data_IF_817385984990
#
_entry.id   IF_817385984990
#
_cell.length_a   1.000
_cell.length_b   1.000
_cell.length_c   1.000
_cell.angle_alpha   90.00
_cell.angle_beta   90.00
_cell.angle_gamma   90.00
#
_symmetry.space_group_name_H-M   'P 1'
#
loop_
_entity.id
_entity.type
_entity.pdbx_description
1 polymer ?
#
# COMPACT_ATOMS: atom_id res chain seq x y z
N UNK A 1 20.17 -13.66 -20.04
CA UNK A 1 19.94 -14.56 -18.43
C UNK A 1 21.22 -13.41 -17.70
N UNK A 2 22.22 -12.56 -18.68
CA UNK A 2 22.91 -11.05 -17.47
C UNK A 2 21.78 -10.39 -16.97
N UNK A 3 20.33 -9.95 -17.11
CA UNK A 3 19.56 -8.81 -16.40
C UNK A 3 19.09 -9.40 -15.43
N UNK A 4 19.10 -10.46 -14.98
CA UNK A 4 18.28 -11.23 -14.00
C UNK A 4 19.86 -11.28 -12.60
N UNK A 5 20.91 -11.69 -13.48
CA UNK A 5 22.02 -11.66 -12.32
C UNK A 5 22.35 -9.98 -12.38
N UNK A 6 22.54 -9.45 -13.47
CA UNK A 6 22.79 -8.25 -12.83
C UNK A 6 21.75 -7.65 -11.92
N UNK A 7 20.93 -7.61 -12.39
CA UNK A 7 19.41 -7.46 -10.73
C UNK A 7 20.26 -8.03 -9.08
N UNK A 8 20.22 -8.83 -9.25
CA UNK A 8 20.67 -9.50 -7.93
C UNK A 8 21.77 -9.43 -7.85
N UNK A 9 22.94 -9.67 -8.55
CA UNK A 9 24.35 -8.99 -8.11
C UNK A 9 24.41 -7.16 -7.67
N UNK A 10 23.45 -6.47 -8.04
CA UNK A 10 23.44 -4.78 -6.84
C UNK A 10 23.38 -5.59 -5.11
N UNK A 11 24.67 -4.74 -4.87
CA UNK A 11 24.76 -4.81 -3.39
C UNK A 11 23.50 -3.96 -2.99
N UNK A 12 23.05 -5.04 -1.64
CA UNK A 12 21.71 -5.05 -1.41
C UNK A 12 20.03 -4.88 -2.28
N UNK A 13 20.05 -5.31 -3.33
CA UNK A 13 18.38 -5.47 -4.01
C UNK A 13 18.16 -6.43 -3.19
N UNK A 14 18.41 -7.44 -2.45
CA UNK A 14 17.45 -8.34 -1.97
C UNK A 14 16.66 -7.72 -0.70
N UNK A 15 17.46 -6.45 -0.37
CA UNK A 15 16.62 -5.88 0.87
C UNK A 15 15.69 -4.94 0.29
N UNK A 16 15.88 -4.05 -0.85
CA UNK A 16 15.42 -3.08 -2.11
C UNK A 16 13.96 -4.51 -2.26
N UNK A 17 14.29 -5.23 -2.79
CA UNK A 17 13.02 -6.62 -3.23
C UNK A 17 12.07 -6.68 -1.82
N UNK A 18 12.48 -7.24 -1.05
CA UNK A 18 12.04 -7.45 0.20
C UNK A 18 11.23 -6.56 1.01
N UNK A 19 11.52 -5.46 0.87
CA UNK A 19 11.18 -4.33 1.24
C UNK A 19 9.76 -3.98 0.18
N UNK A 20 9.66 -4.15 -1.30
CA UNK A 20 8.46 -3.79 -1.98
C UNK A 20 7.54 -5.39 -1.70
N UNK A 21 7.72 -5.84 -1.19
CA UNK A 21 7.24 -7.11 -1.20
C UNK A 21 6.56 -6.95 0.07
N UNK A 22 7.05 -6.70 0.98
CA UNK A 22 6.36 -6.83 2.53
C UNK A 22 5.68 -5.82 2.71
N UNK A 23 5.93 -4.20 2.51
CA UNK A 23 5.27 -3.17 2.11
C UNK A 23 3.86 -3.05 1.19
N UNK A 24 4.26 -3.84 0.19
CA UNK A 24 2.47 -4.09 -0.54
C UNK A 24 2.27 -5.88 0.48
N UNK A 25 2.19 -5.88 0.90
CA UNK A 25 1.82 -7.53 2.10
C UNK A 25 0.54 -7.14 2.78
N UNK A 26 0.73 -5.84 3.60
CA UNK A 26 -0.80 -5.88 4.02
C UNK A 26 -1.69 -5.37 3.47
N UNK A 27 -1.23 -4.63 1.76
CA UNK A 27 -2.30 -4.20 1.21
C UNK A 27 -2.74 -5.35 0.53
N UNK A 28 -2.24 -6.34 0.33
CA UNK A 28 -2.85 -7.77 -0.52
C UNK A 28 -3.46 -8.15 0.06
N UNK A 29 -3.36 -8.46 1.37
CA UNK A 29 -4.79 -8.91 2.16
C UNK A 29 -5.82 -7.93 2.27
N UNK A 30 -5.91 -6.84 2.07
CA UNK A 30 -6.95 -5.34 2.32
C UNK A 30 -7.69 -5.69 1.12
N UNK A 31 -6.98 -5.36 -0.02
CA UNK A 31 -7.55 -4.39 -1.44
C UNK A 31 -9.17 -5.45 -1.75
N UNK A 32 -8.48 -7.21 -1.86
CA UNK A 32 -9.80 -7.85 -2.15
C UNK A 32 -10.56 -7.92 -0.93
N UNK A 33 -10.31 -8.11 0.05
CA UNK A 33 -11.01 -7.91 1.64
C UNK A 33 -12.40 -6.44 0.99
N UNK A 34 -11.68 -5.58 1.37
CA UNK A 34 -12.29 -4.14 1.41
C UNK A 34 -13.20 -4.06 0.85
N UNK A 35 -13.65 -4.26 -0.25
CA UNK A 35 -15.17 -4.09 -1.41
C UNK A 35 -15.86 -5.17 -0.78
N UNK A 36 -15.24 -6.34 -0.49
CA UNK A 36 -16.64 -7.40 -0.12
C UNK A 36 -17.04 -7.26 1.39
N UNK A 37 -16.27 -6.73 2.13
CA UNK A 37 -16.70 -5.91 3.82
C UNK A 37 -17.66 -5.13 3.85
N UNK A 38 -17.66 -3.69 2.54
CA UNK A 38 -18.84 -2.75 2.38
C UNK A 38 -19.69 -3.38 1.84
N UNK A 39 -19.72 -4.70 0.82
CA UNK A 39 -21.20 -5.38 0.09
C UNK A 39 -21.87 -6.10 1.15
N UNK A 40 -21.00 -6.84 1.86
CA UNK A 40 -21.33 -8.32 3.11
C UNK A 40 -21.95 -7.58 4.13
N UNK A 41 -23.49 -8.52 4.44
CA UNK A 41 -24.24 -7.99 5.35
C UNK A 41 -24.02 -7.85 6.83
N UNK A 42 -24.74 -6.75 7.65
CA UNK A 42 -23.92 -6.19 8.64
C UNK A 42 -24.24 -7.45 9.58
N UNK A 43 -25.45 -8.56 9.60
CA UNK A 43 -25.18 -9.78 10.22
C UNK A 43 -24.06 -10.71 9.97
N UNK A 44 -23.20 -10.56 8.96
CA UNK A 44 -21.83 -10.96 8.85
C UNK A 44 -20.56 -10.68 9.42
N UNK A 45 -20.86 -9.16 9.83
CA UNK A 45 -20.01 -7.97 10.35
C UNK A 45 -19.53 -7.27 8.89
N UNK A 46 -20.19 -7.13 7.96
CA UNK A 46 -19.85 -6.15 7.02
C UNK A 46 -20.14 -4.67 6.88
N UNK A 47 -20.56 -3.87 6.44
CA UNK A 47 -21.41 -2.48 6.20
C UNK A 47 -22.53 -2.37 5.44
N UNK A 48 -22.68 -3.35 4.99
CA UNK A 48 -24.02 -3.45 3.98
C UNK A 48 -24.58 -3.07 3.58
N UNK A 49 -23.85 -1.76 2.13
CA UNK A 49 -23.80 -0.82 1.56
C UNK A 49 -24.38 -1.57 0.16
N UNK A 50 -24.68 -0.63 -0.46
CA UNK A 50 -24.92 -1.24 -2.27
C UNK A 50 -23.66 -0.98 -2.82
N UNK A 51 -24.21 -1.51 -3.87
CA UNK A 51 -22.58 -1.63 -5.15
C UNK A 51 -22.98 0.00 -5.85
N UNK A 52 -23.91 0.24 -5.68
CA UNK A 52 -23.33 1.79 -5.93
C UNK A 52 -23.28 3.03 -5.24
N UNK A 53 -23.81 2.52 -4.09
CA UNK A 53 -22.60 3.66 -2.96
C UNK A 53 -21.47 3.51 -2.70
N UNK A 54 -21.06 1.83 -2.82
CA UNK A 54 -19.43 1.14 -2.88
C UNK A 54 -18.90 2.37 -4.24
N UNK A 55 -19.22 1.64 -5.58
CA UNK A 55 -18.58 2.56 -6.49
C UNK A 55 -18.37 4.29 -6.83
N UNK A 56 -19.69 5.09 -6.21
CA UNK A 56 -19.27 6.06 -5.48
C UNK A 56 -18.79 6.57 -5.24
N UNK A 57 -18.33 6.28 -4.26
CA UNK A 57 -16.89 6.22 -2.79
C UNK A 57 -15.46 6.29 -3.03
N UNK A 58 -15.69 4.75 -4.01
CA UNK A 58 -14.41 4.52 -3.67
C UNK A 58 -13.99 4.60 -5.32
N UNK A 59 -14.64 4.92 -6.04
CA UNK A 59 -14.52 5.08 -7.62
C UNK A 59 -14.52 6.72 -7.80
N UNK A 60 -15.36 7.25 -7.16
CA UNK A 60 -15.34 8.83 -7.69
C UNK A 60 -14.40 9.71 -5.95
N UNK A 61 -14.85 9.57 -4.98
CA UNK A 61 -14.44 10.17 -3.90
C UNK A 61 -12.97 9.70 -3.67
N UNK A 62 -13.04 8.59 -3.60
CA UNK A 62 -11.76 7.78 -3.70
C UNK A 62 -10.58 8.03 -4.54
N UNK A 63 -11.13 8.24 -5.66
CA UNK A 63 -10.00 8.77 -6.53
C UNK A 63 -9.28 9.80 -6.44
N UNK A 64 -10.29 10.98 -6.23
CA UNK A 64 -10.20 12.11 -6.47
C UNK A 64 -9.22 12.55 -5.11
N UNK A 65 -9.66 11.58 -3.89
CA UNK A 65 -8.43 11.69 -2.56
C UNK A 65 -7.19 11.22 -2.77
N UNK A 66 -7.24 10.10 -4.15
CA UNK A 66 -5.86 9.08 -4.04
C UNK A 66 -5.17 10.57 -4.93
N UNK A 67 -5.68 11.00 -6.25
CA UNK A 67 -5.29 11.93 -6.53
C UNK A 67 -4.27 13.01 -5.98
N UNK A 68 -5.19 13.27 -5.19
CA UNK A 68 -4.69 14.62 -3.78
C UNK A 68 -4.11 14.22 -3.03
N UNK A 69 -4.03 13.01 -2.24
CA UNK A 69 -2.87 12.57 -1.36
C UNK A 69 -1.43 12.07 -1.98
N UNK A 70 -1.53 11.68 -3.60
CA UNK A 70 -0.40 11.16 -4.44
C UNK A 70 0.44 12.58 -4.75
N UNK A 71 -0.23 13.52 -5.27
CA UNK A 71 0.25 14.98 -5.21
C UNK A 71 0.95 15.58 -4.51
N UNK A 72 0.27 15.63 -3.14
CA UNK A 72 0.41 15.94 -1.79
C UNK A 72 1.98 14.89 -1.09
N UNK A 73 2.05 13.84 -1.25
CA UNK A 73 3.04 13.11 -0.95
C UNK A 73 4.67 13.29 -2.30
N UNK A 74 4.74 13.42 -3.43
CA UNK A 74 5.23 13.72 -4.23
C UNK A 74 6.28 15.11 -3.63
N UNK A 75 5.21 16.43 -3.25
CA UNK A 75 5.51 17.76 -2.78
C UNK A 75 6.65 17.50 -1.19
N UNK A 76 5.95 16.75 -0.73
CA UNK A 76 6.23 16.33 0.51
C UNK A 76 7.92 15.82 0.56
N UNK A 77 8.13 14.53 -0.23
CA UNK A 77 9.33 14.19 -0.47
C UNK A 77 10.34 14.71 -1.52
N UNK A 78 9.92 15.25 -2.44
CA UNK A 78 10.74 16.66 -2.85
C UNK A 78 11.02 17.98 -1.60
N UNK A 79 10.33 18.15 -0.93
CA UNK A 79 10.65 19.26 0.10
C UNK A 79 11.82 18.47 1.27
N UNK A 80 11.24 16.98 1.45
CA UNK A 80 12.37 16.33 2.49
C UNK A 80 13.92 15.29 2.36
N UNK A 81 12.96 14.59 1.31
CA UNK A 81 13.84 13.76 0.93
C UNK A 81 13.19 12.62 0.97
N UNK A 82 13.26 11.46 0.15
CA UNK A 82 12.77 9.96 0.34
C UNK A 82 12.92 9.29 1.44
N UNK A 83 14.34 9.62 1.65
CA UNK A 83 14.64 9.24 2.82
C UNK A 83 13.96 8.73 4.89
N UNK A 84 13.99 10.93 4.69
CA UNK A 84 13.35 10.68 5.61
C UNK A 84 11.75 10.65 5.78
N UNK A 85 11.08 10.31 4.54
CA UNK A 85 9.87 10.59 4.20
C UNK A 85 9.09 9.32 3.76
N UNK A 86 9.83 8.03 3.94
CA UNK A 86 9.47 6.80 3.68
C UNK A 86 8.70 6.32 4.72
N UNK A 87 8.99 6.65 6.07
CA UNK A 87 8.63 6.15 7.59
C UNK A 87 7.55 6.81 7.61
N UNK A 88 7.25 8.62 6.90
CA UNK A 88 5.97 9.24 7.08
C UNK A 88 5.12 8.32 5.81
N UNK A 89 5.53 7.86 4.71
CA UNK A 89 5.30 7.12 3.93
C UNK A 89 4.28 5.87 4.45
N UNK A 90 4.78 5.01 4.79
CA UNK A 90 4.84 4.19 5.41
C UNK A 90 2.99 4.32 6.25
N UNK A 91 3.37 5.04 7.65
CA UNK A 91 2.44 5.40 8.34
C UNK A 91 1.79 5.96 8.00
N UNK A 92 1.25 6.75 6.72
CA UNK A 92 -0.03 6.79 5.83
C UNK A 92 -0.74 5.89 4.76
N UNK A 93 0.04 4.95 4.70
CA UNK A 93 0.08 3.90 3.99
C UNK A 93 -0.57 2.57 4.84
N UNK A 94 -0.46 2.75 6.50
CA UNK A 94 -0.93 1.87 7.00
C UNK A 94 -2.42 2.36 8.02
N UNK A 95 -2.58 3.82 7.80
CA UNK A 95 -3.77 4.60 8.29
C UNK A 95 -5.13 3.86 7.41
N UNK A 96 -5.37 3.48 6.39
CA UNK A 96 -6.03 2.72 5.75
C UNK A 96 -7.26 1.44 6.20
N UNK A 97 -5.34 0.39 7.01
CA UNK A 97 -6.20 -0.91 7.72
C UNK A 97 -6.51 -0.36 8.75
N UNK A 98 -6.20 0.55 9.62
CA UNK A 98 -6.67 1.42 10.61
C UNK A 98 -8.19 1.71 10.63
N UNK A 99 -8.37 2.14 9.83
CA UNK A 99 -9.78 2.62 9.25
C UNK A 99 -10.68 1.79 9.28
N UNK A 100 -10.37 0.93 8.03
CA UNK A 100 -11.09 -0.67 7.84
C UNK A 100 -11.21 -1.43 9.38
N UNK A 101 -10.89 -1.57 10.27
CA UNK A 101 -10.26 -2.26 11.64
C UNK A 101 -11.51 -1.59 12.34
N UNK A 102 -11.63 -0.23 12.78
CA UNK A 102 -12.39 0.76 12.91
C UNK A 102 -13.87 0.43 12.38
N UNK A 103 -13.70 0.68 11.25
CA UNK A 103 -15.62 0.27 10.56
C UNK A 103 -15.92 -1.10 11.00
N UNK A 104 -14.77 -1.72 11.22
CA UNK A 104 -15.72 -3.37 11.10
C UNK A 104 -15.94 -3.66 12.57
N UNK A 105 -15.12 -2.86 13.48
CA UNK A 105 -15.53 -2.65 15.09
C UNK A 105 -16.69 -1.71 15.40
N UNK A 106 -17.15 -0.77 15.08
CA UNK A 106 -18.01 0.33 14.95
C UNK A 106 -19.25 0.40 14.38
N UNK A 107 -18.69 -0.53 12.93
CA UNK A 107 -20.09 -0.73 12.14
C UNK A 107 -21.25 0.26 12.00
N UNK A 108 -20.89 1.60 11.55
CA UNK A 108 -21.67 2.88 11.13
C UNK A 108 -22.65 2.36 10.31
N UNK A 109 -23.83 3.34 10.93
CA UNK A 109 -24.90 3.09 10.11
C UNK A 109 -25.30 4.05 8.84
N UNK A 110 -24.79 5.23 9.31
CA UNK A 110 -25.12 5.97 8.40
C UNK A 110 -23.59 6.43 7.65
N UNK A 111 -24.28 6.21 6.43
CA UNK A 111 -23.49 6.45 5.24
C UNK A 111 -22.18 7.81 4.86
N UNK A 112 -21.69 8.79 5.59
CA UNK A 112 -21.51 9.76 5.41
C UNK A 112 -20.06 9.57 6.28
N UNK A 113 -19.98 8.95 7.46
CA UNK A 113 -18.80 8.75 8.32
C UNK A 113 -17.89 7.51 7.63
N UNK A 114 -18.76 7.03 7.02
CA UNK A 114 -17.90 5.80 6.50
C UNK A 114 -17.48 6.86 4.76
N UNK A 115 -17.93 7.41 4.00
CA UNK A 115 -17.18 7.92 3.01
C UNK A 115 -16.09 9.02 3.70
N UNK A 116 -16.44 9.59 4.75
CA UNK A 116 -15.22 10.22 5.30
C UNK A 116 -14.25 9.60 5.40
N UNK A 117 -14.17 8.71 6.31
CA UNK A 117 -13.34 7.51 6.24
C UNK A 117 -12.66 6.62 5.17
N UNK A 118 -13.29 6.87 4.23
CA UNK A 118 -12.45 5.92 2.79
C UNK A 118 -11.65 7.19 2.07
N UNK A 119 -12.41 8.01 2.29
CA UNK A 119 -11.51 9.13 1.38
C UNK A 119 -10.06 9.76 2.26
N UNK A 120 -10.47 9.70 3.66
CA UNK A 120 -9.23 9.77 3.94
C UNK A 120 -7.96 8.47 4.18
N UNK A 121 -9.15 7.81 3.90
CA UNK A 121 -8.09 5.99 3.24
C UNK A 121 -7.68 6.46 2.37
N UNK A 122 -7.96 6.42 1.26
CA UNK A 122 -7.39 6.72 0.13
C UNK A 122 -6.62 7.74 -0.04
N UNK A 123 -6.90 8.53 0.55
CA UNK A 123 -5.42 9.66 0.66
C UNK A 123 -4.44 9.28 1.17
N UNK A 124 -4.46 8.43 2.60
CA UNK A 124 -3.08 8.19 3.23
C UNK A 124 -2.38 7.25 1.98
N UNK A 125 -3.28 6.62 1.36
CA UNK A 125 -3.04 5.27 0.29
C UNK A 125 -2.26 5.69 -0.47
N UNK A 126 -2.78 6.63 -1.71
CA UNK A 126 -2.24 7.48 -2.42
C UNK A 126 -1.04 8.36 -1.64
N UNK A 127 -0.99 8.86 -0.76
CA UNK A 127 0.37 9.71 -0.30
C UNK A 127 1.47 8.47 -0.13
N UNK A 128 0.97 7.05 0.56
CA UNK A 128 2.13 6.26 0.63
C UNK A 128 2.31 5.45 -0.46
N UNK A 129 1.63 5.36 -1.77
CA UNK A 129 2.03 4.75 -2.60
C UNK A 129 3.01 5.33 -3.50
N UNK A 130 3.18 6.64 -3.84
CA UNK A 130 3.87 7.24 -4.72
C UNK A 130 5.52 7.33 -3.79
N UNK A 131 5.56 7.46 -2.66
CA UNK A 131 6.49 7.01 -2.21
C UNK A 131 7.53 5.66 -2.23
N UNK A 132 5.99 4.09 -1.97
CA UNK A 132 7.17 3.29 -2.88
C UNK A 132 7.78 3.29 -4.55
N UNK A 133 6.65 4.35 -5.19
CA UNK A 133 7.14 4.48 -6.55
C UNK A 133 8.10 4.84 -7.22
N UNK A 134 8.47 6.08 -6.37
CA UNK A 134 9.51 6.71 -6.23
C UNK A 134 10.66 6.33 -5.49
N UNK A 135 10.64 5.21 -4.66
CA UNK A 135 11.70 4.57 -4.00
C UNK A 135 12.15 3.49 -5.11
N UNK A 136 11.21 2.65 -6.02
CA UNK A 136 11.49 1.92 -7.24
C UNK A 136 12.66 2.96 -8.10
N UNK A 137 12.03 4.15 -8.59
CA UNK A 137 12.85 4.60 -9.18
C UNK A 137 14.09 5.48 -9.23
N UNK A 138 14.13 5.82 -7.61
CA UNK A 138 15.46 6.26 -7.48
C UNK A 138 16.44 5.29 -6.86
N UNK A 139 16.25 3.90 -6.13
CA UNK A 139 16.76 3.21 -5.59
C UNK A 139 17.36 1.46 -6.62
N UNK A 140 15.92 1.21 -7.20
CA UNK A 140 16.37 0.17 -7.92
C UNK A 140 17.03 0.20 -9.72
N UNK A 141 16.04 1.44 -10.09
CA UNK A 141 16.04 1.87 -11.78
C UNK A 141 17.89 2.62 -11.63
N UNK A 142 18.09 3.29 -11.02
CA UNK A 142 19.51 3.53 -11.33
C UNK A 142 20.39 2.71 -11.81
N UNK A 143 21.11 2.45 -13.32
CA UNK A 143 21.65 1.62 -13.68
C UNK A 143 21.70 1.57 -15.10
N UNK A 144 22.57 0.98 -16.10
CA UNK A 144 22.70 0.94 -17.69
C UNK A 144 21.13 0.76 -18.13
N UNK A 145 20.45 -0.40 -17.36
CA UNK A 145 19.03 -0.49 -17.89
C UNK A 145 17.66 -0.42 -17.11
N UNK A 146 17.50 1.54 -16.72
CA UNK A 146 16.31 1.40 -16.00
C UNK A 146 15.51 1.26 -16.06
N UNK A 147 14.73 1.02 -17.37
CA UNK A 147 13.70 0.30 -17.67
C UNK A 147 13.60 -1.21 -16.96
N UNK A 148 14.05 -1.96 -17.69
CA UNK A 148 14.23 -3.30 -17.41
C UNK A 148 14.22 -3.33 -16.27
N UNK A 149 15.21 -2.83 -14.94
CA UNK A 149 14.87 -3.22 -13.71
C UNK A 149 13.73 -2.34 -12.71
N UNK A 150 13.41 -1.38 -13.55
CA UNK A 150 12.04 -0.88 -12.81
C UNK A 150 11.09 -1.99 -13.56
N UNK A 151 10.73 -2.25 -14.47
CA UNK A 151 9.42 -3.33 -15.22
C UNK A 151 9.60 -4.89 -14.52
N UNK A 152 10.82 -4.98 -13.92
CA UNK A 152 10.92 -5.98 -12.89
C UNK A 152 10.99 -5.98 -11.34
N UNK A 153 11.01 -4.92 -11.06
CA UNK A 153 10.55 -4.64 -9.76
C UNK A 153 9.04 -4.18 -9.75
N UNK A 154 8.59 -3.60 -10.74
CA UNK A 154 7.04 -3.77 -10.58
C UNK A 154 6.47 -4.90 -10.84
N UNK A 155 7.12 -5.63 -11.49
CA UNK A 155 6.80 -7.59 -11.64
C UNK A 155 6.50 -7.94 -10.04
N UNK A 156 7.75 -7.95 -9.86
CA UNK A 156 7.79 -8.71 -7.88
C UNK A 156 6.66 -7.84 -7.26
N UNK A 157 6.74 -6.45 -7.21
CA UNK A 157 5.43 -5.95 -6.53
C UNK A 157 3.83 -6.12 -6.65
N UNK A 158 4.03 -6.49 -7.73
CA UNK A 158 2.37 -7.00 -8.03
C UNK A 158 2.37 -8.36 -7.29
N UNK A 159 3.59 -9.29 -7.40
CA UNK A 159 3.56 -10.16 -6.56
C UNK A 159 3.59 -10.11 -5.20
N UNK A 160 4.16 -9.16 -5.14
CA UNK A 160 3.68 -9.36 -3.06
C UNK A 160 2.36 -8.80 -3.08
N UNK A 161 1.94 -7.84 -3.88
CA UNK A 161 0.35 -8.04 -3.81
C UNK A 161 -0.62 -9.65 -4.26
N UNK A 162 -0.55 -10.02 -5.32
CA UNK A 162 -1.27 -11.09 -5.59
C UNK A 162 -0.88 -12.58 -4.80
N UNK A 163 0.21 -12.85 -3.93
CA UNK A 163 -0.01 -13.86 -3.26
C UNK A 163 -1.02 -13.82 -2.27
N UNK A 164 -0.54 -12.42 -1.22
CA UNK A 164 -1.58 -12.50 -0.15
C UNK A 164 -3.35 -12.08 -0.68
N UNK A 165 -3.05 -11.44 -1.40
CA UNK A 165 -4.64 -11.55 -2.08
C UNK A 165 -5.30 -12.69 -2.38
N UNK A 166 -5.07 -14.02 -2.96
CA UNK A 166 -4.87 -14.99 -2.83
C UNK A 166 -5.38 -15.71 -1.95
N UNK A 167 -4.68 -15.96 -0.77
CA UNK A 167 -5.09 -16.30 0.61
C UNK A 167 -6.07 -15.16 1.39
N UNK A 168 -6.05 -14.24 1.30
CA UNK A 168 -7.10 -13.11 2.03
C UNK A 168 -8.11 -13.59 1.64
N UNK A 169 -8.65 -14.24 0.90
CA UNK A 169 -10.69 -14.97 0.68
C UNK A 169 -10.95 -15.84 1.72
N UNK A 170 -9.85 -16.78 2.05
CA UNK A 170 -10.07 -18.06 3.04
C UNK A 170 -9.81 -17.76 3.94
N UNK A 171 -8.31 -16.50 4.49
CA UNK A 171 -8.67 -16.18 5.90
C UNK A 171 -9.39 -15.54 6.21
N UNK A 172 -9.89 -14.29 5.41
CA UNK A 172 -11.13 -13.59 5.72
C UNK A 172 -12.53 -14.84 6.33
N UNK A 173 -12.85 -15.87 4.99
CA UNK A 173 -14.07 -17.03 5.19
C UNK A 173 -13.58 -17.53 6.74
N UNK A 174 -12.45 -17.73 6.74
CA UNK A 174 -12.35 -18.64 8.12
C UNK A 174 -12.51 -17.91 9.43
N UNK A 175 -11.72 -16.51 9.54
CA UNK A 175 -11.67 -15.76 10.88
C UNK A 175 -12.42 -14.66 10.78
N UNK A 176 -13.48 -14.20 10.18
CA UNK A 176 -14.30 -13.39 9.84
C UNK A 176 -13.80 -11.94 9.77
N UNK A 177 -14.38 -10.58 9.19
CA UNK A 177 -13.70 -9.47 8.88
C UNK A 177 -12.85 -9.14 10.19
N UNK A 178 -14.06 -8.95 11.36
CA UNK A 178 -12.99 -8.18 12.46
C UNK A 178 -11.71 -8.50 12.53
N UNK A 179 -11.57 -10.32 12.93
CA UNK A 179 -10.32 -10.66 13.08
C UNK A 179 -9.22 -10.41 12.05
N UNK A 180 -10.01 -10.14 10.41
CA UNK A 180 -9.30 -10.56 9.72
C UNK A 180 -8.27 -8.89 9.34
N UNK A 181 -8.90 -7.65 9.45
CA UNK A 181 -8.64 -6.60 9.67
C UNK A 181 -7.25 -6.57 11.12
N UNK A 182 -7.15 -7.21 12.22
CA UNK A 182 -6.35 -6.91 12.90
C UNK A 182 -5.54 -7.99 12.75
N UNK A 183 -5.74 -9.03 11.87
CA UNK A 183 -4.65 -9.66 11.28
C UNK A 183 -3.36 -8.94 9.80
N UNK A 184 -4.46 -8.14 9.41
CA UNK A 184 -3.69 -7.09 8.49
C UNK A 184 -3.22 -6.07 8.90
N UNK A 185 -3.47 -5.57 10.65
CA UNK A 185 -2.87 -4.52 11.05
C UNK A 185 -1.40 -5.36 11.65
N UNK A 186 -1.68 -6.12 11.55
CA UNK A 186 -0.05 -7.20 12.38
C UNK A 186 0.53 -7.32 11.40
N UNK A 187 0.17 -7.54 10.36
CA UNK A 187 1.06 -7.71 8.78
C UNK A 187 1.17 -6.57 7.74
N UNK A 188 1.27 -5.55 8.94
CA UNK A 188 1.95 -4.53 8.76
C UNK A 188 3.43 -4.45 9.44
N UNK A 189 3.26 -4.85 10.67
CA UNK A 189 4.54 -4.45 12.05
C UNK A 189 5.61 -4.86 10.99
N UNK A 190 6.01 -5.65 10.65
CA UNK A 190 6.94 -6.57 9.83
C UNK A 190 7.34 -5.09 8.18
N UNK A 191 6.58 -5.17 7.88
CA UNK A 191 6.24 -3.74 6.60
C UNK A 191 7.07 -2.45 7.08
N UNK A 192 6.64 -2.26 8.06
CA UNK A 192 7.32 -1.01 9.66
C UNK A 192 8.36 -1.14 9.41
N UNK A 193 9.36 -2.10 10.05
CA UNK A 193 10.69 -2.65 10.55
C UNK A 193 11.83 -2.56 8.98
N UNK A 194 11.27 -3.55 7.95
CA UNK A 194 12.31 -3.19 6.71
C UNK A 194 12.22 -2.14 6.51
N UNK A 195 10.99 -0.96 6.35
CA UNK A 195 11.26 0.23 6.18
C UNK A 195 12.11 1.09 7.03
N UNK A 196 12.11 0.98 8.26
CA UNK A 196 13.23 1.15 9.10
C UNK A 196 14.67 1.02 9.10
N UNK A 197 15.30 -0.32 8.48
CA UNK A 197 15.97 -1.12 8.02
C UNK A 197 16.64 -1.25 6.89
N UNK A 198 15.72 -0.46 5.73
CA UNK A 198 16.10 -0.13 4.18
C UNK A 198 17.08 0.73 4.09
N UNK A 199 18.17 0.20 3.54
CA UNK A 199 19.37 0.36 3.23
C UNK A 199 18.89 1.67 1.82
N UNK A 200 19.94 2.89 2.39
CA UNK A 200 19.23 3.89 1.15
C UNK A 200 20.72 4.06 0.45
N UNK A 201 21.00 3.11 -0.39
CA UNK A 201 22.51 2.98 -1.12
C UNK A 201 23.11 4.10 -1.97
N UNK A 202 21.78 4.70 -3.12
CA UNK A 202 21.81 6.03 -3.44
C UNK A 202 21.54 7.27 -2.43
N UNK A 203 22.25 8.45 -2.27
CA UNK A 203 22.37 9.33 -2.37
C UNK A 203 21.58 10.46 -2.60
N UNK A 204 20.37 11.05 -2.61
CA UNK A 204 19.34 11.67 -3.25
C UNK A 204 19.89 12.91 -3.82
N UNK A 205 20.81 13.81 -3.59
CA UNK A 205 21.24 14.37 -4.19
C UNK A 205 21.92 13.82 -5.35
N UNK A 206 21.23 13.65 -6.34
CA UNK A 206 21.44 13.60 -7.58
C UNK A 206 20.49 14.34 -8.84
N UNK A 207 20.57 15.57 -8.64
CA UNK A 207 19.97 16.66 -9.35
C UNK A 207 20.66 15.63 -10.99
N UNK A 208 19.76 15.06 -11.75
CA UNK A 208 20.27 15.03 -12.97
C UNK A 208 20.64 16.54 -13.77
N UNK A 209 21.66 17.09 -14.02
CA UNK A 209 21.81 17.96 -14.74
C UNK A 209 21.86 17.29 -16.09
#
# INVERSE_FOLDING_TARGET
MDIITSFFTKKNILWSVLFIILYRFAEGFAIKIAPLFFKASRTSGGLGLSTSDIGLIYGTYGSAAFILGSVLAGYFISARGLKKSLIWLCCAFNIPFVVYALLAHYQPTELLPVGIAVVVEYFGYGFGFVGLMLYMMQQIAPGKHKTAHYAFATGIMNLGVMIPGMFSGMISDWIGYKMFFIWVLVATIPAFLVTLFVPFPYSENKKEE
#
